data_IF_406110579660
#
_entry.id   IF_406110579660
#
_cell.length_a   1.000
_cell.length_b   1.000
_cell.length_c   1.000
_cell.angle_alpha   90.00
_cell.angle_beta   90.00
_cell.angle_gamma   90.00
#
_symmetry.space_group_name_H-M   'P 1'
#
loop_
_entity.id
_entity.type
_entity.pdbx_description
1 polymer ?
#
# COMPACT_ATOMS: atom_id res chain seq x y z
N UNK A 1 -20.10 -14.31 14.82
CA UNK A 1 -19.82 -15.01 13.42
C UNK A 1 -18.22 -14.72 12.96
N UNK A 2 -18.21 -16.24 12.89
CA UNK A 2 -16.49 -16.49 12.19
C UNK A 2 -16.06 -16.01 10.99
N UNK A 3 -15.19 -14.63 11.55
CA UNK A 3 -14.62 -14.03 10.13
C UNK A 3 -13.60 -15.28 9.66
N UNK A 4 -13.81 -15.29 8.95
CA UNK A 4 -12.91 -16.32 7.68
C UNK A 4 -11.09 -15.16 7.67
N UNK A 5 -10.26 -15.99 7.79
CA UNK A 5 -9.00 -15.47 7.83
C UNK A 5 -8.56 -14.55 6.62
N UNK A 6 -8.56 -12.75 7.11
CA UNK A 6 -7.99 -12.02 6.26
C UNK A 6 -6.83 -12.44 5.48
N UNK A 7 -6.80 -12.50 3.65
CA UNK A 7 -5.67 -12.63 3.62
C UNK A 7 -4.38 -11.83 3.98
N UNK A 8 -3.58 -12.25 4.65
CA UNK A 8 -2.67 -11.02 5.48
C UNK A 8 -1.53 -10.69 4.77
N UNK A 9 -1.29 -9.28 4.80
CA UNK A 9 -0.44 -8.74 4.00
C UNK A 9 1.33 -9.48 3.59
N UNK A 10 1.56 -10.15 4.87
CA UNK A 10 2.32 -10.97 4.99
C UNK A 10 2.96 -11.70 3.53
N UNK A 11 1.46 -12.48 3.17
CA UNK A 11 1.68 -13.05 1.71
C UNK A 11 2.25 -12.39 0.59
N UNK A 12 1.63 -11.35 0.59
CA UNK A 12 2.14 -10.06 -0.46
C UNK A 12 3.72 -10.25 -0.62
N UNK A 13 4.27 -10.16 0.50
CA UNK A 13 6.09 -9.78 0.78
C UNK A 13 6.70 -11.08 0.25
N UNK A 14 5.66 -12.28 0.85
CA UNK A 14 6.25 -13.69 0.85
C UNK A 14 6.05 -13.63 -0.64
N UNK A 15 5.28 -13.62 -1.54
CA UNK A 15 5.10 -13.50 -2.84
C UNK A 15 6.63 -12.68 -3.82
N UNK A 16 6.35 -11.57 -3.56
CA UNK A 16 7.33 -11.01 -3.80
C UNK A 16 8.99 -11.43 -3.59
N UNK A 17 9.43 -11.60 -2.14
CA UNK A 17 10.16 -12.38 -1.91
C UNK A 17 11.09 -13.64 -2.74
N UNK A 18 9.52 -14.69 -2.92
CA UNK A 18 10.04 -15.93 -3.65
C UNK A 18 10.26 -15.67 -5.31
N UNK A 19 9.10 -14.56 -5.77
CA UNK A 19 9.50 -14.60 -6.87
C UNK A 19 10.90 -14.08 -7.33
N UNK A 20 11.19 -13.08 -6.78
CA UNK A 20 12.36 -11.98 -7.31
C UNK A 20 13.63 -12.75 -6.66
N UNK A 21 13.62 -14.36 -5.73
CA UNK A 21 14.35 -15.21 -5.62
C UNK A 21 14.24 -15.99 -6.83
N UNK A 22 13.30 -16.60 -7.47
CA UNK A 22 13.56 -17.49 -8.68
C UNK A 22 14.14 -16.01 -10.09
N UNK A 23 13.76 -14.88 -9.68
CA UNK A 23 14.29 -14.23 -11.25
C UNK A 23 15.89 -14.20 -11.03
N UNK A 24 16.33 -13.77 -9.95
CA UNK A 24 17.68 -14.03 -9.71
C UNK A 24 17.97 -15.73 -9.52
N UNK A 25 18.15 -16.35 -9.42
CA UNK A 25 18.21 -17.78 -10.00
C UNK A 25 18.45 -17.97 -11.25
N UNK A 26 17.40 -17.80 -12.10
CA UNK A 26 16.85 -17.72 -14.29
C UNK A 26 17.95 -16.82 -13.98
N UNK A 27 18.00 -15.12 -13.86
CA UNK A 27 19.10 -14.48 -14.56
C UNK A 27 21.05 -14.79 -14.36
N UNK A 28 20.79 -15.78 -12.77
CA UNK A 28 22.63 -16.01 -13.12
C UNK A 28 22.77 -17.16 -13.71
N UNK A 29 21.84 -17.63 -14.25
CA UNK A 29 21.80 -19.07 -15.02
C UNK A 29 21.82 -18.36 -16.70
N UNK A 30 20.78 -17.36 -16.50
CA UNK A 30 20.96 -16.48 -18.02
C UNK A 30 22.56 -16.01 -18.31
N UNK A 31 22.59 -15.20 -17.40
CA UNK A 31 24.15 -14.56 -17.42
C UNK A 31 25.14 -15.57 -17.36
N UNK A 32 25.50 -16.32 -17.01
CA UNK A 32 26.52 -17.47 -17.43
C UNK A 32 26.89 -18.60 -18.98
N UNK A 33 25.03 -18.23 -19.44
CA UNK A 33 25.15 -18.55 -20.66
C UNK A 33 25.33 -17.39 -21.40
N UNK A 34 25.26 -16.36 -21.43
CA UNK A 34 25.34 -15.62 -22.47
C UNK A 34 26.98 -14.96 -22.51
N UNK A 35 27.39 -15.80 -21.16
CA UNK A 35 29.12 -15.36 -21.06
C UNK A 35 29.83 -16.57 -21.79
N UNK A 36 28.86 -17.36 -22.11
CA UNK A 36 29.64 -19.01 -22.79
C UNK A 36 30.22 -19.32 -21.78
N UNK A 37 29.95 -19.43 -20.28
CA UNK A 37 30.68 -19.80 -18.84
C UNK A 37 29.65 -21.17 -19.05
N UNK A 38 30.58 -22.39 -19.00
CA UNK A 38 29.69 -23.67 -19.13
C UNK A 38 29.68 -23.67 -17.39
N UNK A 39 27.95 -23.94 -16.62
CA UNK A 39 27.53 -24.20 -15.71
C UNK A 39 27.71 -25.39 -15.25
N UNK A 40 27.68 -26.45 -16.51
CA UNK A 40 27.70 -27.79 -16.06
C UNK A 40 29.35 -28.46 -16.84
N UNK A 41 29.84 -28.85 -15.63
CA UNK A 41 31.03 -29.60 -15.97
C UNK A 41 31.35 -30.85 -15.34
N UNK A 42 32.41 -32.11 -16.15
CA UNK A 42 32.49 -33.22 -15.87
C UNK A 42 31.81 -33.60 -14.40
N UNK A 43 32.19 -32.46 -13.35
CA UNK A 43 31.83 -32.70 -12.00
C UNK A 43 30.75 -31.87 -11.22
N UNK A 44 29.99 -31.90 -11.88
CA UNK A 44 28.05 -31.31 -12.15
C UNK A 44 28.47 -29.71 -12.07
N UNK A 45 26.98 -29.29 -11.63
CA UNK A 45 26.90 -28.03 -11.57
C UNK A 45 27.78 -27.22 -10.72
N UNK A 46 28.47 -26.52 -11.42
CA UNK A 46 29.74 -25.63 -10.61
C UNK A 46 28.90 -24.04 -10.22
N UNK A 47 28.35 -23.91 -8.79
CA UNK A 47 27.48 -22.84 -8.42
C UNK A 47 28.73 -22.10 -7.56
N UNK A 48 28.41 -20.81 -7.75
CA UNK A 48 29.51 -19.82 -7.15
C UNK A 48 29.42 -19.94 -5.84
N UNK A 49 29.74 -19.31 -4.77
CA UNK A 49 29.13 -18.84 -3.12
C UNK A 49 28.38 -17.47 -3.35
N UNK A 50 28.82 -16.47 -4.53
CA UNK A 50 27.94 -15.64 -4.48
C UNK A 50 26.65 -15.97 -5.06
N UNK A 51 26.30 -16.76 -5.30
CA UNK A 51 24.93 -17.16 -5.96
C UNK A 51 23.82 -17.20 -4.74
N UNK A 52 24.12 -18.30 -3.16
CA UNK A 52 23.88 -17.83 -2.30
C UNK A 52 23.55 -17.20 -1.80
N UNK A 53 24.28 -16.09 -1.52
CA UNK A 53 24.53 -14.96 -1.11
C UNK A 53 23.29 -14.19 -1.79
N UNK A 54 23.30 -13.73 -3.39
CA UNK A 54 22.61 -13.27 -4.20
C UNK A 54 20.85 -13.69 -3.77
N UNK A 55 20.63 -15.21 -4.19
CA UNK A 55 19.26 -15.27 -3.84
C UNK A 55 18.89 -15.08 -2.66
N UNK A 56 19.79 -14.93 -1.33
CA UNK A 56 19.18 -14.25 -0.03
C UNK A 56 19.20 -12.82 -0.01
N UNK A 57 20.06 -12.16 -0.49
CA UNK A 57 19.77 -10.01 -0.63
C UNK A 57 19.27 -9.82 -1.32
N UNK A 58 19.25 -9.77 -2.82
CA UNK A 58 18.81 -9.47 -3.57
C UNK A 58 17.05 -9.03 -3.59
N UNK A 59 16.76 -10.17 -3.14
CA UNK A 59 14.88 -10.37 -3.01
C UNK A 59 14.18 -9.25 -1.45
N UNK A 60 15.79 -9.85 -0.52
CA UNK A 60 15.64 -8.55 0.29
C UNK A 60 15.18 -7.29 0.15
N UNK A 61 16.59 -6.88 -0.97
CA UNK A 61 16.59 -5.46 -1.94
C UNK A 61 15.45 -5.04 -2.29
N UNK A 62 14.83 -5.98 -2.93
CA UNK A 62 13.30 -5.89 -3.81
C UNK A 62 12.18 -5.61 -2.36
N UNK A 63 12.38 -6.65 -1.41
CA UNK A 63 11.31 -6.31 -0.52
C UNK A 63 11.54 -4.45 0.16
N UNK A 64 12.58 -4.06 0.19
CA UNK A 64 12.62 -2.85 0.88
C UNK A 64 12.54 -1.78 -0.05
N UNK A 65 12.58 -1.83 -1.51
CA UNK A 65 12.47 -0.97 -2.46
C UNK A 65 10.55 -0.75 -2.57
N UNK A 66 9.95 -1.96 -2.69
CA UNK A 66 8.61 -1.88 -2.07
C UNK A 66 8.07 -1.44 -1.27
N UNK A 67 8.33 -2.05 -0.17
CA UNK A 67 8.03 -1.22 1.32
C UNK A 67 8.57 0.40 1.60
N UNK A 68 9.43 0.90 0.96
CA UNK A 68 9.77 2.67 0.80
C UNK A 68 8.45 2.99 -0.28
N UNK A 69 7.63 2.07 -1.34
CA UNK A 69 7.18 2.80 -2.20
C UNK A 69 5.11 2.64 -1.46
N UNK A 70 5.45 1.94 -0.47
CA UNK A 70 4.49 1.20 0.30
C UNK A 70 3.30 0.61 -0.65
N UNK A 71 3.95 -0.48 -0.98
CA UNK A 71 3.04 -1.64 -2.38
C UNK A 71 2.64 -2.35 -0.85
N UNK A 72 2.81 -2.95 0.67
CA UNK A 72 2.51 -3.62 1.30
C UNK A 72 1.91 -2.79 2.43
N UNK A 73 0.36 -1.91 1.72
CA UNK A 73 -0.69 -1.39 2.14
C UNK A 73 -2.13 -1.77 1.63
N UNK A 74 -3.06 -2.07 2.42
CA UNK A 74 -4.46 -2.38 1.99
C UNK A 74 -4.65 -3.22 0.84
N UNK A 75 -4.23 -4.69 0.44
CA UNK A 75 -4.49 -5.31 -0.81
C UNK A 75 -5.99 -5.20 -1.46
N UNK A 76 -6.75 -5.22 -0.56
CA UNK A 76 -8.20 -5.39 -1.27
C UNK A 76 -8.75 -3.75 -1.41
N UNK A 77 -8.07 -3.16 -1.50
CA UNK A 77 -8.32 -1.53 -1.98
C UNK A 77 -7.49 -1.28 -3.15
N UNK A 78 -6.46 -2.23 -3.82
CA UNK A 78 -5.70 -2.26 -4.49
C UNK A 78 -6.05 -2.08 -6.20
N UNK A 79 -5.85 -1.79 -7.09
CA UNK A 79 -6.52 -1.11 -8.48
C UNK A 79 -5.18 -2.18 -9.20
N UNK A 80 -5.92 -2.80 -9.95
CA UNK A 80 -4.65 -4.12 -10.87
C UNK A 80 -4.09 -3.16 -11.69
N UNK A 81 -4.60 -2.21 -12.48
CA UNK A 81 -3.64 -0.91 -13.08
C UNK A 81 -2.59 -0.26 -12.54
N UNK A 82 -2.46 0.22 -11.24
CA UNK A 82 -1.81 0.80 -10.16
C UNK A 82 -0.97 -0.15 -9.63
N UNK A 83 -1.22 -1.47 -9.34
CA UNK A 83 -0.34 -2.37 -9.35
C UNK A 83 0.76 -2.70 -10.26
N UNK A 84 0.16 -2.97 -11.71
CA UNK A 84 1.03 -2.92 -12.84
C UNK A 84 1.92 -1.84 -12.66
N UNK A 85 1.23 -0.32 -12.87
CA UNK A 85 2.28 0.51 -12.46
C UNK A 85 3.43 0.32 -11.64
N UNK A 86 2.87 0.59 -10.28
CA UNK A 86 3.89 0.57 -9.39
C UNK A 86 4.70 -0.57 -9.53
N UNK A 87 4.88 -1.90 -9.65
CA UNK A 87 5.70 -2.62 -10.17
C UNK A 87 6.32 -2.50 -11.18
N UNK A 88 5.99 -2.05 -11.61
CA UNK A 88 7.39 -1.29 -13.25
C UNK A 88 7.83 -0.24 -13.04
N UNK A 89 7.42 0.55 -12.61
CA UNK A 89 8.53 1.27 -12.03
C UNK A 89 9.42 0.99 -10.52
N UNK A 90 9.18 0.13 -9.72
CA UNK A 90 9.80 -0.27 -8.84
C UNK A 90 11.23 -1.07 -9.76
N UNK A 91 10.38 -2.14 -10.37
CA UNK A 91 11.52 -2.95 -11.05
C UNK A 91 12.13 -2.22 -12.17
N UNK A 92 12.10 -1.37 -12.60
CA UNK A 92 13.06 -0.41 -13.32
C UNK A 92 13.80 0.41 -12.49
N UNK A 93 13.57 0.95 -11.40
CA UNK A 93 14.49 1.55 -10.39
C UNK A 93 15.44 0.50 -9.76
N UNK A 94 14.80 -0.76 -9.61
CA UNK A 94 15.73 -1.74 -9.02
C UNK A 94 16.82 -2.42 -10.11
N UNK A 95 16.11 -2.93 -11.32
CA UNK A 95 17.50 -3.11 -12.11
C UNK A 95 18.18 -2.09 -12.39
N UNK A 96 17.93 -0.67 -12.42
CA UNK A 96 18.63 0.56 -12.63
C UNK A 96 19.94 0.06 -11.76
N UNK A 97 19.77 0.13 -10.77
CA UNK A 97 20.23 -0.05 -9.39
C UNK A 97 20.89 -1.32 -9.35
N UNK A 98 20.61 -2.69 -9.88
CA UNK A 98 21.37 -3.57 -9.89
C UNK A 98 22.36 -3.40 -11.09
N UNK A 99 22.16 -3.38 -12.19
CA UNK A 99 22.86 -2.99 -13.43
C UNK A 99 24.18 -2.43 -12.94
N UNK A 100 24.18 -0.95 -12.33
CA UNK A 100 25.41 -0.41 -11.79
C UNK A 100 26.26 -0.85 -10.70
N UNK A 101 25.76 -1.67 -9.82
CA UNK A 101 26.50 -2.35 -8.70
C UNK A 101 26.98 -3.79 -9.38
N UNK A 102 26.27 -4.65 -10.46
CA UNK A 102 26.39 -6.30 -10.35
C UNK A 102 27.01 -5.99 -11.61
N UNK A 103 26.08 -5.77 -12.67
CA UNK A 103 26.37 -6.37 -14.39
C UNK A 103 27.43 -5.09 -14.72
N UNK A 104 27.71 -4.44 -14.17
CA UNK A 104 28.40 -3.43 -14.93
C UNK A 104 30.54 -3.35 -15.02
N UNK A 105 30.38 -4.84 -13.21
CA UNK A 105 31.74 -4.68 -12.69
C UNK A 105 32.02 -6.30 -13.84
N UNK A 106 31.34 -6.79 -14.45
CA UNK A 106 31.91 -7.97 -15.17
C UNK A 106 32.24 -7.17 -16.66
N UNK A 107 32.76 -6.41 -16.67
CA UNK A 107 33.12 -5.51 -17.97
C UNK A 107 34.62 -6.14 -18.29
N UNK A 108 35.37 -6.51 -17.24
CA UNK A 108 36.86 -6.46 -17.24
C UNK A 108 36.99 -7.78 -18.68
N UNK A 109 36.42 -8.53 -19.38
CA UNK A 109 36.45 -9.10 -20.61
C UNK A 109 36.04 -9.22 -21.69
N UNK A 110 34.62 -8.80 -22.11
CA UNK A 110 34.27 -8.72 -23.48
C UNK A 110 33.58 -7.57 -23.49
N UNK A 111 34.20 -6.54 -24.93
CA UNK A 111 33.22 -5.44 -25.36
C UNK A 111 32.37 -5.60 -26.42
N UNK A 112 31.20 -6.36 -26.00
CA UNK A 112 30.39 -6.63 -26.34
C UNK A 112 29.01 -6.02 -26.05
N UNK A 113 28.59 -4.81 -26.17
CA UNK A 113 27.75 -3.62 -25.98
C UNK A 113 26.30 -4.74 -25.84
N UNK A 114 26.38 -5.88 -26.41
CA UNK A 114 24.90 -6.71 -26.85
C UNK A 114 24.27 -7.35 -25.72
N UNK A 115 25.44 -7.70 -24.70
CA UNK A 115 25.50 -8.59 -23.23
C UNK A 115 24.70 -7.52 -22.51
N UNK A 116 25.06 -6.28 -22.34
CA UNK A 116 24.31 -5.44 -21.62
C UNK A 116 22.85 -4.88 -21.61
N UNK A 117 22.73 -4.73 -23.18
CA UNK A 117 21.14 -4.82 -23.25
C UNK A 117 20.66 -5.94 -22.85
N UNK A 118 20.92 -6.91 -23.73
CA UNK A 118 20.34 -8.48 -23.10
C UNK A 118 20.16 -8.06 -21.61
N UNK A 119 21.45 -8.50 -20.60
CA UNK A 119 21.61 -8.59 -19.54
C UNK A 119 20.23 -7.59 -19.05
N UNK A 120 20.32 -6.46 -19.27
CA UNK A 120 19.15 -5.57 -18.62
C UNK A 120 17.85 -5.82 -18.74
N UNK A 121 17.33 -5.33 -19.93
CA UNK A 121 15.95 -6.10 -20.95
C UNK A 121 15.90 -7.62 -19.98
N UNK A 122 16.64 -8.49 -19.93
CA UNK A 122 16.13 -9.56 -19.30
C UNK A 122 15.88 -9.79 -17.87
N UNK A 123 16.64 -8.46 -17.08
CA UNK A 123 16.60 -8.81 -15.91
C UNK A 123 15.12 -8.26 -15.49
N UNK A 124 14.93 -7.00 -16.07
CA UNK A 124 14.01 -5.97 -15.69
C UNK A 124 12.56 -6.92 -16.56
N UNK A 125 12.64 -7.10 -17.54
CA UNK A 125 11.46 -8.55 -18.10
C UNK A 125 10.96 -9.67 -17.15
N UNK A 126 11.70 -10.30 -16.68
CA UNK A 126 11.89 -10.97 -16.22
C UNK A 126 11.55 -10.83 -14.70
N UNK A 127 12.09 -9.65 -13.74
CA UNK A 127 11.71 -9.27 -12.40
C UNK A 127 10.03 -8.85 -12.65
N UNK A 128 9.83 -7.95 -13.85
CA UNK A 128 8.31 -7.04 -13.96
C UNK A 128 7.50 -8.60 -13.99
N UNK A 129 7.66 -9.69 -15.05
CA UNK A 129 6.80 -10.50 -15.34
C UNK A 129 6.69 -11.44 -13.75
N UNK A 130 7.55 -11.92 -13.23
CA UNK A 130 7.22 -13.05 -12.52
C UNK A 130 6.35 -12.19 -10.91
N UNK A 131 7.10 -10.73 -10.80
CA UNK A 131 6.58 -10.24 -9.47
C UNK A 131 5.30 -9.92 -9.46
N UNK A 132 4.60 -9.37 -10.78
CA UNK A 132 3.71 -8.68 -10.67
C UNK A 132 2.59 -10.05 -11.43
N UNK A 133 3.20 -10.76 -11.99
CA UNK A 133 2.01 -12.31 -12.26
C UNK A 133 1.82 -12.92 -10.76
N UNK A 134 2.59 -13.31 -9.63
CA UNK A 134 2.65 -13.33 -8.42
C UNK A 134 1.45 -12.45 -7.33
N UNK A 135 1.85 -11.09 -7.71
CA UNK A 135 1.01 -9.85 -7.06
C UNK A 135 -0.68 -10.48 -7.49
N UNK A 136 -0.65 -10.26 -8.88
CA UNK A 136 -1.84 -10.38 -9.46
C UNK A 136 -2.98 -11.54 -9.29
N UNK A 137 -1.81 -12.99 -8.81
CA UNK A 137 -2.63 -14.04 -8.58
C UNK A 137 -3.21 -13.77 -6.70
N UNK A 138 -2.48 -12.85 -6.55
CA UNK A 138 -3.00 -12.40 -4.71
C UNK A 138 -4.11 -11.18 -4.92
N UNK A 139 -4.24 -10.43 -5.85
CA UNK A 139 -4.97 -9.72 -5.87
C UNK A 139 -6.05 -10.59 -6.26
N UNK A 140 -6.43 -11.13 -7.23
CA UNK A 140 -7.09 -11.83 -7.61
C UNK A 140 -8.22 -12.59 -6.20
N UNK A 141 -7.49 -13.12 -5.92
CA UNK A 141 -7.85 -13.98 -4.34
C UNK A 141 -8.23 -12.98 -3.53
N UNK A 142 -7.99 -12.00 -3.21
CA UNK A 142 -8.37 -10.79 -2.59
C UNK A 142 -9.52 -10.16 -3.16
N UNK A 143 -9.87 -9.59 -4.73
CA UNK A 143 -10.94 -9.94 -4.78
C UNK A 143 -12.09 -10.94 -5.03
N UNK A 144 -11.93 -11.81 -5.23
CA UNK A 144 -12.94 -13.06 -4.73
C UNK A 144 -12.99 -12.94 -3.24
N UNK A 145 -12.43 -12.89 -2.63
CA UNK A 145 -12.76 -12.70 -1.31
C UNK A 145 -13.61 -11.41 -0.97
N UNK A 146 -13.56 -10.66 -1.53
CA UNK A 146 -14.47 -9.28 -1.78
C UNK A 146 -16.03 -9.33 -1.94
N UNK A 147 -16.01 -9.90 -3.15
CA UNK A 147 -17.30 -10.31 -4.53
C UNK A 147 -17.83 -11.49 -3.33
N UNK A 148 -17.44 -12.39 -2.88
CA UNK A 148 -18.18 -13.60 -1.87
C UNK A 148 -18.47 -12.84 -0.27
N UNK A 149 -18.51 -11.72 -0.28
CA UNK A 149 -18.84 -11.12 1.39
C UNK A 149 -17.76 -11.49 2.23
N UNK A 150 -17.06 -11.97 2.37
CA UNK A 150 -15.88 -12.41 3.27
C UNK A 150 -15.41 -11.45 4.09
N UNK A 151 -15.02 -10.18 3.37
CA UNK A 151 -14.51 -9.26 3.72
C UNK A 151 -15.60 -7.88 3.50
N UNK A 152 -15.87 -7.31 4.24
CA UNK A 152 -16.99 -6.41 4.68
C UNK A 152 -16.19 -4.90 5.32
N UNK A 153 -16.40 -4.02 4.44
CA UNK A 153 -15.94 -2.56 4.96
C UNK A 153 -17.21 -1.89 5.74
N UNK A 154 -17.47 -1.82 7.29
CA UNK A 154 -18.52 -1.05 7.65
C UNK A 154 -18.26 0.27 7.01
N UNK A 155 -19.44 1.02 6.24
CA UNK A 155 -19.52 2.26 5.84
C UNK A 155 -20.72 2.67 6.56
N UNK A 156 -20.25 3.87 6.47
CA UNK A 156 -21.39 5.26 7.25
C UNK A 156 -21.87 6.57 6.03
N UNK A 157 -23.15 7.03 5.86
CA UNK A 157 -23.50 7.67 4.42
C UNK A 157 -23.57 8.58 5.87
N UNK A 158 -22.63 9.99 5.80
CA UNK A 158 -23.31 11.64 5.64
C UNK A 158 -23.89 12.14 5.20
N UNK A 159 -25.61 12.67 5.84
CA UNK A 159 -26.85 13.37 5.50
C UNK A 159 -27.82 12.90 5.58
N UNK A 160 -28.77 13.58 5.60
CA UNK A 160 -30.18 13.05 5.97
C UNK A 160 -31.30 13.82 4.82
N UNK A 161 -30.72 14.42 3.66
CA UNK A 161 -31.38 14.95 2.79
C UNK A 161 -31.89 13.82 1.53
N UNK A 162 -32.59 14.06 0.57
CA UNK A 162 -33.16 13.38 -0.97
C UNK A 162 -31.75 12.96 -1.42
N UNK A 163 -30.79 14.01 -1.52
CA UNK A 163 -29.23 14.07 -1.81
C UNK A 163 -28.95 12.25 -1.60
N UNK A 164 -28.75 12.28 -0.45
CA UNK A 164 -27.86 11.07 0.18
C UNK A 164 -28.98 10.12 0.18
N UNK A 165 -30.24 9.84 -0.30
CA UNK A 165 -31.10 9.09 -0.17
C UNK A 165 -30.76 8.83 -2.28
N UNK A 166 -30.97 9.67 -2.84
CA UNK A 166 -30.23 9.31 -4.39
C UNK A 166 -28.72 8.82 -4.44
N UNK A 167 -27.50 9.37 -3.64
CA UNK A 167 -26.28 8.85 -4.09
C UNK A 167 -26.53 7.39 -3.26
N UNK A 168 -27.16 6.90 -2.22
CA UNK A 168 -27.14 5.75 -1.72
C UNK A 168 -27.76 4.56 -2.64
N UNK A 169 -28.46 4.98 -3.66
CA UNK A 169 -29.24 3.80 -4.58
C UNK A 169 -28.49 4.25 -5.24
N UNK A 170 -27.20 4.74 -5.87
CA UNK A 170 -26.97 4.83 -7.25
C UNK A 170 -25.40 4.04 -6.38
N UNK A 171 -24.87 4.48 -4.90
CA UNK A 171 -23.73 3.77 -4.95
C UNK A 171 -23.62 2.18 -4.24
N UNK A 172 -24.81 2.07 -3.54
CA UNK A 172 -24.91 0.80 -2.94
C UNK A 172 -24.18 -0.52 -3.41
N UNK A 173 -25.11 -0.70 -4.50
CA UNK A 173 -24.46 -1.64 -5.52
C UNK A 173 -23.17 -1.92 -6.04
N UNK A 174 -22.63 -0.61 -6.23
CA UNK A 174 -20.89 -0.94 -6.86
C UNK A 174 -20.25 -1.28 -5.42
N UNK A 175 -20.76 -0.18 -4.31
CA UNK A 175 -19.58 -0.58 -3.13
C UNK A 175 -19.58 -1.41 -2.47
N UNK A 176 -20.96 -2.71 -2.76
CA UNK A 176 -21.12 -3.54 -2.09
C UNK A 176 -19.60 -4.64 -3.00
N UNK A 177 -20.02 -4.34 -4.34
CA UNK A 177 -18.77 -5.11 -5.16
C UNK A 177 -17.07 -5.28 -4.75
N UNK A 178 -17.12 -3.85 -4.52
CA UNK A 178 -15.76 -3.46 -3.52
C UNK A 178 -15.89 -3.94 -2.40
N UNK A 179 -16.72 -3.97 -1.77
CA UNK A 179 -16.70 -4.97 0.12
C UNK A 179 -17.11 -3.70 0.81
N UNK A 180 -17.54 -2.82 0.53
CA UNK A 180 -18.05 -1.74 1.71
C UNK A 180 -19.42 -1.70 1.38
N UNK A 181 -19.60 -1.74 2.99
CA UNK A 181 -21.44 -1.75 3.35
C UNK A 181 -21.74 -0.44 4.56
N UNK A 182 -23.02 0.01 3.63
CA UNK A 182 -23.80 0.73 4.43
C UNK A 182 -24.08 0.34 5.79
N UNK A 183 -23.75 0.78 7.04
CA UNK A 183 -23.99 0.22 8.29
C UNK A 183 -25.26 1.22 8.67
N UNK A 184 -25.37 2.29 8.45
CA UNK A 184 -26.64 3.35 8.94
C UNK A 184 -26.55 4.63 8.08
N UNK A 185 -27.04 5.62 8.40
CA UNK A 185 -26.57 6.56 8.12
C UNK A 185 -26.36 7.96 9.35
N UNK A 186 -26.27 9.09 9.32
CA UNK A 186 -26.02 9.91 10.11
C UNK A 186 -26.49 11.35 9.57
N UNK A 187 -26.90 12.55 10.16
CA UNK A 187 -27.78 13.20 9.93
C UNK A 187 -27.00 14.65 9.83
N UNK A 188 -26.44 15.26 8.66
CA UNK A 188 -25.86 16.07 8.98
C UNK A 188 -26.70 17.55 9.19
N UNK A 189 -27.68 17.95 8.70
CA UNK A 189 -28.87 18.93 8.97
C UNK A 189 -29.75 19.55 9.55
N UNK A 190 -29.69 20.26 10.22
CA UNK A 190 -31.27 21.18 11.01
C UNK A 190 -32.38 20.47 10.58
N UNK A 191 -32.41 19.75 9.35
CA UNK A 191 -33.41 19.63 9.02
C UNK A 191 -33.58 17.80 8.96
N UNK A 192 -34.14 17.59 9.98
CA UNK A 192 -34.31 15.86 9.87
C UNK A 192 -34.78 15.74 8.86
N UNK A 193 -34.54 14.56 7.97
CA UNK A 193 -35.25 13.93 7.06
C UNK A 193 -36.42 12.83 7.67
N UNK A 194 -37.88 12.93 6.80
CA UNK A 194 -39.19 12.60 7.57
C UNK A 194 -38.88 11.23 7.29
N UNK A 195 -38.07 10.46 6.14
CA UNK A 195 -38.06 9.18 6.04
C UNK A 195 -36.78 8.59 5.88
N UNK A 196 -36.72 7.23 5.94
CA UNK A 196 -35.46 6.31 6.33
C UNK A 196 -34.90 6.47 4.94
N UNK A 197 -33.57 6.58 4.61
CA UNK A 197 -32.91 6.59 3.51
C UNK A 197 -32.66 5.18 3.02
N UNK A 198 -33.31 4.57 2.51
CA UNK A 198 -33.49 3.15 1.63
C UNK A 198 -33.04 2.23 2.47
N UNK A 199 -34.23 2.22 4.07
CA UNK A 199 -34.02 1.35 4.92
C UNK A 199 -32.61 1.31 5.74
N UNK A 200 -31.98 2.46 5.62
CA UNK A 200 -31.21 2.61 6.47
C UNK A 200 -31.29 2.67 7.94
N UNK A 201 -30.89 2.20 8.94
CA UNK A 201 -30.98 3.27 10.49
C UNK A 201 -30.56 4.52 10.29
N UNK A 202 -30.51 5.14 11.27
CA UNK A 202 -30.51 6.35 11.75
C UNK A 202 -29.48 6.59 12.87
N UNK A 203 -28.45 6.07 12.82
CA UNK A 203 -27.22 5.97 13.92
C UNK A 203 -27.37 7.17 14.77
N UNK A 204 -27.28 8.23 14.41
CA UNK A 204 -27.58 9.50 14.99
C UNK A 204 -26.90 10.85 14.62
N UNK A 205 -26.79 12.27 14.93
CA UNK A 205 -26.54 13.08 14.47
C UNK A 205 -24.99 13.37 14.28
N UNK A 206 -24.29 14.09 13.46
CA UNK A 206 -22.98 14.85 13.30
C UNK A 206 -22.31 14.88 14.62
N UNK A 207 -22.71 15.51 16.11
CA UNK A 207 -22.23 16.07 16.63
C UNK A 207 -21.77 14.55 17.97
N UNK A 208 -22.35 13.77 17.32
CA UNK A 208 -22.11 12.09 17.95
C UNK A 208 -21.21 11.15 17.08
N UNK A 209 -20.69 11.81 15.85
CA UNK A 209 -20.09 10.82 14.92
C UNK A 209 -18.84 10.27 15.64
N UNK A 210 -18.13 10.35 15.92
CA UNK A 210 -17.05 9.62 16.53
C UNK A 210 -17.30 8.41 17.63
N UNK A 211 -18.34 8.28 18.37
CA UNK A 211 -18.81 7.46 19.11
C UNK A 211 -19.48 6.69 18.06
N UNK A 212 -19.85 7.32 16.95
CA UNK A 212 -20.92 5.67 16.12
C UNK A 212 -19.65 5.34 15.33
N UNK A 213 -18.51 6.02 15.14
CA UNK A 213 -17.23 5.48 14.37
C UNK A 213 -17.05 4.46 15.37
N UNK A 214 -16.60 4.91 16.33
CA UNK A 214 -15.58 3.73 17.30
C UNK A 214 -16.60 2.77 17.49
N UNK A 215 -18.33 3.01 18.17
CA UNK A 215 -19.16 1.85 18.43
C UNK A 215 -18.95 0.73 17.09
N UNK A 216 -19.46 1.47 15.70
CA UNK A 216 -19.69 0.33 14.84
C UNK A 216 -18.47 0.23 14.07
N UNK A 217 -17.07 0.78 14.52
CA UNK A 217 -15.98 0.39 13.80
C UNK A 217 -15.99 0.69 12.72
N UNK A 218 -16.60 1.87 12.09
CA UNK A 218 -16.38 2.36 10.45
C UNK A 218 -15.12 2.87 10.18
N UNK A 219 -14.95 2.15 9.17
CA UNK A 219 -13.73 2.46 8.73
C UNK A 219 -14.14 3.70 7.35
N UNK A 220 -15.02 3.38 6.69
CA UNK A 220 -15.10 4.29 5.09
C UNK A 220 -16.54 5.31 5.78
N UNK A 221 -16.44 6.31 4.95
CA UNK A 221 -17.47 7.49 5.50
C UNK A 221 -17.65 7.82 3.82
N UNK A 222 -18.90 8.26 3.33
CA UNK A 222 -19.60 8.47 1.96
C UNK A 222 -20.49 9.99 2.76
N UNK A 223 -19.63 10.62 2.02
CA UNK A 223 -20.52 12.15 2.48
C UNK A 223 -21.76 12.91 1.26
N UNK A 224 -22.44 12.25 1.89
CA UNK A 224 -24.36 12.79 0.85
C UNK A 224 -24.58 14.05 1.03
N UNK A 225 -23.61 14.88 1.16
CA UNK A 225 -24.00 16.51 1.33
C UNK A 225 -24.49 17.27 0.01
N UNK A 226 -25.25 18.25 0.36
CA UNK A 226 -25.66 19.00 -1.34
C UNK A 226 -24.69 20.00 -1.06
N UNK A 227 -24.05 20.69 -2.65
CA UNK A 227 -22.94 21.55 -2.82
C UNK A 227 -23.41 22.81 -2.36
N UNK A 228 -24.72 23.29 -1.76
CA UNK A 228 -24.60 24.47 -1.17
C UNK A 228 -24.75 24.70 -0.06
N UNK A 229 -24.18 23.56 1.07
CA UNK A 229 -23.96 23.42 2.11
C UNK A 229 -22.21 23.36 2.34
N UNK A 230 -21.92 24.33 2.13
CA UNK A 230 -19.96 24.07 2.31
C UNK A 230 -19.85 24.31 4.07
N UNK A 231 -20.67 24.93 4.34
CA UNK A 231 -20.40 24.88 6.05
C UNK A 231 -20.82 23.81 6.93
N UNK A 232 -21.81 22.86 6.33
CA UNK A 232 -21.67 21.71 7.42
C UNK A 232 -20.33 20.21 6.82
N UNK A 233 -20.63 20.53 5.16
CA UNK A 233 -18.86 20.17 4.50
C UNK A 233 -17.74 20.25 5.10
N UNK A 234 -17.12 21.43 5.95
CA UNK A 234 -16.65 21.86 6.12
C UNK A 234 -16.26 21.40 7.75
N UNK A 235 -17.40 21.20 8.70
CA UNK A 235 -17.48 21.05 9.52
C UNK A 235 -17.40 19.24 9.90
N UNK A 236 -17.99 18.86 9.00
CA UNK A 236 -17.65 17.61 8.66
C UNK A 236 -16.58 16.63 8.98
N UNK A 237 -15.99 17.44 7.84
CA UNK A 237 -13.99 17.08 7.43
C UNK A 237 -13.53 17.39 8.41
N UNK A 238 -13.85 18.60 9.04
CA UNK A 238 -13.05 18.99 10.28
C UNK A 238 -13.65 17.68 11.69
N UNK A 239 -14.14 17.38 11.51
CA UNK A 239 -14.64 16.17 12.69
C UNK A 239 -13.67 14.94 12.63
N UNK A 240 -14.00 14.46 11.32
CA UNK A 240 -13.49 13.65 10.47
C UNK A 240 -11.93 13.13 10.42
N UNK A 241 -11.04 14.91 9.52
CA UNK A 241 -9.83 14.72 10.01
C UNK A 241 -9.08 14.28 10.91
N UNK A 242 -9.22 14.05 12.43
CA UNK A 242 -8.32 13.60 13.32
C UNK A 242 -9.03 12.29 13.61
N UNK A 243 -9.48 11.49 12.61
CA UNK A 243 -9.90 9.81 12.50
C UNK A 243 -9.17 9.52 11.59
N UNK A 244 -9.03 8.17 11.65
CA UNK A 244 -8.46 6.93 10.38
C UNK A 244 -9.67 6.62 9.82
N UNK A 245 -10.14 7.55 9.15
CA UNK A 245 -11.14 7.05 8.24
C UNK A 245 -11.08 7.18 7.40
N UNK A 246 -11.70 6.58 6.34
CA UNK A 246 -11.48 6.66 4.59
C UNK A 246 -12.95 7.86 4.23
N UNK A 247 -12.31 8.85 3.73
CA UNK A 247 -13.83 9.70 3.50
C UNK A 247 -13.60 9.48 1.65
N UNK A 248 -15.29 9.29 1.01
CA UNK A 248 -15.62 9.36 -0.04
C UNK A 248 -16.45 10.58 -0.45
N UNK A 249 -16.57 10.87 -1.59
CA UNK A 249 -17.38 12.43 -1.67
C UNK A 249 -18.02 11.85 -3.29
N UNK A 250 -18.78 12.29 -3.51
CA UNK A 250 -19.30 12.16 -5.12
C UNK A 250 -18.58 13.43 -6.23
N UNK A 251 -18.51 13.04 -7.46
CA UNK A 251 -17.44 13.56 -8.22
C UNK A 251 -17.82 15.42 -8.52
N UNK A 252 -19.52 15.67 -8.37
CA UNK A 252 -19.66 16.45 -8.53
C UNK A 252 -19.02 17.48 -7.33
N UNK A 253 -18.58 16.83 -6.25
CA UNK A 253 -18.25 17.93 -4.71
C UNK A 253 -16.79 18.39 -4.89
N UNK A 254 -16.24 17.77 -6.48
CA UNK A 254 -14.73 18.06 -5.78
C UNK A 254 -14.48 19.82 -6.36
N UNK A 255 -15.31 20.69 -6.80
CA UNK A 255 -15.56 22.42 -7.52
C UNK A 255 -15.28 22.36 -6.25
N UNK A 256 -15.51 22.03 -4.68
CA UNK A 256 -15.80 22.64 -3.54
C UNK A 256 -14.29 22.24 -2.64
N UNK A 257 -13.47 21.71 -3.27
CA UNK A 257 -12.56 21.47 -2.75
C UNK A 257 -11.45 21.11 -3.35
N UNK A 258 -11.18 22.16 -3.95
CA UNK A 258 -9.81 22.34 -5.67
C UNK A 258 -8.67 22.72 -5.17
N UNK A 259 -8.51 22.02 -3.80
CA UNK A 259 -6.82 22.47 -3.51
C UNK A 259 -6.31 21.38 -3.01
N UNK A 260 -7.56 20.31 -2.53
CA UNK A 260 -6.69 19.03 -1.47
C UNK A 260 -7.15 17.61 -2.45
N UNK A 261 -7.84 17.39 -3.76
CA UNK A 261 -8.78 16.23 -3.76
C UNK A 261 -7.69 15.71 -4.84
N UNK A 262 -7.30 14.87 -5.16
CA UNK A 262 -6.17 13.88 -5.82
C UNK A 262 -7.43 12.61 -6.52
N UNK A 263 -8.04 12.51 -7.51
CA UNK A 263 -8.74 11.95 -8.36
C UNK A 263 -7.84 10.77 -8.16
N UNK A 264 -8.39 9.70 -7.32
CA UNK A 264 -8.08 7.86 -7.86
C UNK A 264 -8.49 7.18 -8.74
N UNK A 265 -9.45 7.43 -9.54
CA UNK A 265 -10.45 6.53 -10.22
C UNK A 265 -10.88 7.64 -11.26
N UNK A 266 -10.07 7.60 -12.30
CA UNK A 266 -10.74 8.92 -13.94
C UNK A 266 -12.07 7.68 -14.34
N UNK A 267 -11.47 6.45 -14.61
CA UNK A 267 -12.97 5.72 -15.13
C UNK A 267 -13.82 4.88 -14.62
N UNK A 268 -14.87 5.37 -14.42
CA UNK A 268 -16.39 5.00 -13.71
C UNK A 268 -16.19 5.12 -12.18
N UNK A 269 -15.56 5.60 -11.26
CA UNK A 269 -15.80 5.96 -10.33
C UNK A 269 -17.05 6.56 -9.96
N UNK A 270 -18.10 6.39 -8.99
CA UNK A 270 -18.95 6.60 -8.67
C UNK A 270 -18.57 8.08 -7.15
N UNK A 271 -17.50 7.18 -6.79
CA UNK A 271 -16.70 7.84 -5.26
C UNK A 271 -15.43 8.41 -6.19
N UNK A 272 -15.40 9.77 -4.99
CA UNK A 272 -13.90 9.79 -4.59
C UNK A 272 -13.33 10.24 -3.58
N UNK A 273 -12.04 9.23 -3.20
CA UNK A 273 -11.44 9.10 -1.93
C UNK A 273 -10.72 10.56 -1.84
N UNK A 274 -11.42 11.33 -0.56
CA UNK A 274 -10.73 12.38 0.05
C UNK A 274 -9.51 12.05 1.15
N UNK A 275 -8.33 12.26 0.54
CA UNK A 275 -7.37 12.02 1.28
C UNK A 275 -6.77 13.51 2.03
N UNK A 276 -7.22 13.06 3.37
CA UNK A 276 -7.05 14.28 3.94
C UNK A 276 -5.12 13.67 4.87
N UNK A 277 -4.64 13.33 4.64
CA UNK A 277 -3.14 13.29 4.97
C UNK A 277 -2.61 14.17 4.08
N UNK A 278 -1.82 15.06 4.47
CA UNK A 278 -0.78 16.57 4.03
C UNK A 278 0.22 15.91 3.16
N UNK A 279 0.65 14.22 3.59
CA UNK A 279 1.72 13.73 3.05
C UNK A 279 1.14 12.60 2.14
N UNK A 280 1.70 12.28 0.92
CA UNK A 280 1.80 11.01 0.12
C UNK A 280 2.25 10.23 0.85
N UNK A 281 1.95 8.98 0.62
CA UNK A 281 2.31 7.01 1.52
C UNK A 281 3.49 7.38 1.21
N UNK A 282 4.52 7.70 -0.10
CA UNK A 282 5.84 7.29 0.05
C UNK A 282 6.90 8.19 0.18
N UNK A 283 6.37 9.32 0.62
CA UNK A 283 7.01 10.35 1.48
C UNK A 283 7.07 10.10 3.35
N UNK A 284 5.95 9.68 3.83
CA UNK A 284 5.57 9.03 5.04
C UNK A 284 6.71 7.82 5.36
N UNK A 285 7.48 7.23 3.88
CA UNK A 285 7.66 5.75 4.39
C UNK A 285 9.40 6.27 3.84
N UNK A 286 9.35 7.32 3.38
CA UNK A 286 11.19 7.51 3.70
C UNK A 286 10.94 8.55 4.75
N UNK A 287 10.46 9.22 4.99
CA UNK A 287 10.78 9.67 6.48
C UNK A 287 10.60 8.94 7.53
N UNK A 288 10.00 8.00 7.50
CA UNK A 288 10.25 6.78 8.52
C UNK A 288 11.79 5.73 8.51
N UNK A 289 11.64 6.04 6.95
CA UNK A 289 13.22 5.01 6.53
C UNK A 289 14.37 5.88 7.24
N UNK A 290 14.54 7.24 7.14
CA UNK A 290 14.87 8.45 7.44
C UNK A 290 15.28 8.23 9.46
N UNK A 291 13.98 8.39 9.89
CA UNK A 291 14.25 8.84 10.92
C UNK A 291 14.63 7.59 11.92
N UNK A 292 14.29 6.18 11.30
CA UNK A 292 14.59 4.83 12.27
C UNK A 292 16.19 4.82 11.95
N UNK A 293 16.79 5.32 10.38
CA UNK A 293 18.51 5.05 9.96
C UNK A 293 19.21 6.00 11.06
N UNK A 294 18.48 7.32 11.05
CA UNK A 294 19.24 8.48 12.45
C UNK A 294 19.31 7.98 13.52
N UNK A 295 17.88 7.58 14.17
CA UNK A 295 18.12 6.67 15.27
C UNK A 295 19.04 5.59 15.84
N UNK A 296 18.95 4.83 14.80
CA UNK A 296 19.91 3.93 14.75
C UNK A 296 21.50 4.19 15.07
N UNK A 297 21.74 5.30 13.60
CA UNK A 297 23.41 5.86 13.85
C UNK A 297 23.34 6.32 14.97
N UNK A 298 22.67 7.10 15.60
CA UNK A 298 22.33 7.96 17.11
C UNK A 298 22.92 6.85 18.00
N UNK A 299 21.92 5.97 18.06
CA UNK A 299 22.44 4.69 19.28
C UNK A 299 23.62 4.06 18.86
N UNK A 300 24.15 4.22 18.07
CA UNK A 300 24.98 2.99 18.07
C UNK A 300 26.53 4.20 18.16
N UNK A 301 26.57 6.01 17.34
CA UNK A 301 27.52 6.31 18.04
C UNK A 301 27.24 6.34 19.40
N UNK A 302 26.98 6.67 19.93
CA UNK A 302 26.38 7.02 21.40
C UNK A 302 26.55 6.10 22.09
N UNK A 303 26.19 5.22 21.96
CA UNK A 303 26.54 3.52 22.61
C UNK A 303 27.62 3.71 23.51
N UNK A 304 28.84 3.75 23.19
CA UNK A 304 30.40 3.37 23.98
C UNK A 304 29.95 4.88 25.45
N UNK A 305 29.10 5.90 24.86
CA UNK A 305 29.13 7.10 25.68
C UNK A 305 27.76 6.70 26.61
N UNK A 306 26.94 5.94 26.17
CA UNK A 306 25.67 5.68 27.22
C UNK A 306 26.29 4.53 27.80
N UNK A 307 27.03 3.59 27.39
CA UNK A 307 27.58 2.36 28.23
C UNK A 307 28.06 3.21 29.26
N UNK A 308 29.01 3.91 28.89
CA UNK A 308 30.17 4.62 29.98
C UNK A 308 29.39 5.42 31.32
N UNK A 309 28.48 6.21 31.14
CA UNK A 309 27.19 6.43 31.80
C UNK A 309 26.78 5.46 32.68
N UNK A 310 26.36 4.51 31.94
CA UNK A 310 25.54 3.44 33.13
C UNK A 310 26.86 2.67 34.04
N UNK A 311 27.49 2.39 33.65
CA UNK A 311 29.25 1.83 34.23
C UNK A 311 28.94 2.76 35.64
N UNK A 312 29.21 4.09 35.22
CA UNK A 312 29.92 5.17 36.09
C UNK A 312 28.55 5.09 37.11
N UNK A 313 27.50 5.52 36.63
CA UNK A 313 26.23 5.57 37.65
C UNK A 313 25.65 4.31 38.33
N UNK A 314 26.03 2.72 37.60
CA UNK A 314 25.49 1.84 38.68
C UNK A 314 27.32 1.73 39.80
N UNK A 315 28.19 2.44 39.40
CA UNK A 315 29.48 1.75 40.65
C UNK A 315 29.01 3.71 41.19
N UNK A 316 28.65 4.21 41.06
CA UNK A 316 28.29 5.81 42.06
C UNK A 316 27.06 5.53 43.23
N UNK A 317 25.96 4.76 41.92
CA UNK A 317 24.82 4.56 43.05
C UNK A 317 24.98 3.05 44.00
N UNK A 318 25.12 3.04 45.31
CA UNK A 318 24.64 2.01 45.69
C UNK A 318 22.96 2.15 45.71
N UNK A 319 22.22 1.58 44.87
CA UNK A 319 20.99 0.98 44.94
C UNK A 319 20.72 0.70 45.72
N UNK A 320 18.84 1.06 46.03
CA UNK A 320 18.24 0.52 47.28
C UNK A 320 18.17 -0.48 47.07
#
# INVERSE_FOLDING_TARGET
MNQKPRLHIAWYAISDYVMSAWVWGLMYFLRKYYLGIRVAGDDGLQIDDNFWLGIFLVPLGWLSLYTIVGAYRCIYRKSRLREMITTFIVSLLGVVFLYFTIILDDIRSNNDFRYYYAAFFSLLGLQFFFVFAGRLLLLNLAKRQLRKGLVRYPTLLIGGNGFAARLYQETAQELAKEGYHYTGYVDAGEKHAEAPIGGLPRLGDIKSIEAILDTHKINTVVIGLDKNDKASLESVINHLSEKDVEIKIPPDSIDILSGSVRVSNILGAVLIDLKTGLMPEWQQNIKRLLDVTVAVLGLVILSPYLLYIMIRTSLSSLGP
#
